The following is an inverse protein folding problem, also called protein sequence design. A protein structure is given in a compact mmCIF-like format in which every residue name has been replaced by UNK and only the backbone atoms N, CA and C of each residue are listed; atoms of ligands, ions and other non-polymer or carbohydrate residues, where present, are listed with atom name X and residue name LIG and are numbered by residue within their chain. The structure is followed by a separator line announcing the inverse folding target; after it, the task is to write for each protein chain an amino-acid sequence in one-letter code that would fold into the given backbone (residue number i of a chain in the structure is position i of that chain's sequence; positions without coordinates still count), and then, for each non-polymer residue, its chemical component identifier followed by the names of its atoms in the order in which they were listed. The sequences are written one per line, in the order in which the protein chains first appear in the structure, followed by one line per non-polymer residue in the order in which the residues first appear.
data_IF_385918400359
#
_entry.id   IF_385918400359
#
_cell.length_a   1.000
_cell.length_b   1.000
_cell.length_c   1.000
_cell.angle_alpha   90.00
_cell.angle_beta   90.00
_cell.angle_gamma   90.00
#
_symmetry.space_group_name_H-M   'P 1'
#
loop_
_entity.id
_entity.type
_entity.pdbx_description
1 polymer ?
#
# COMPACT_ATOMS: atom_id res chain seq x y z
N UNK A 1 -26.95 2.79 -67.76
CA UNK A 1 -27.67 1.17 -67.95
C UNK A 1 -26.24 0.14 -67.30
N UNK A 2 -25.76 -0.03 -66.30
CA UNK A 2 -24.53 -1.72 -66.76
C UNK A 2 -24.46 -1.41 -64.66
N UNK A 3 -25.06 -2.08 -64.01
CA UNK A 3 -25.06 -2.25 -62.80
C UNK A 3 -25.62 -3.50 -62.32
N UNK A 4 -24.79 -5.18 -62.18
CA UNK A 4 -25.09 -6.15 -61.57
C UNK A 4 -23.15 -6.73 -61.54
N UNK A 5 -23.71 -7.08 -61.09
CA UNK A 5 -23.34 -7.96 -59.79
C UNK A 5 -22.31 -9.03 -59.03
N UNK A 6 -22.51 -8.97 -57.96
CA UNK A 6 -21.65 -10.53 -57.38
C UNK A 6 -21.86 -9.78 -55.68
N UNK A 7 -21.34 -10.28 -54.41
CA UNK A 7 -22.29 -11.82 -54.21
C UNK A 7 -21.88 -11.54 -52.62
N UNK A 8 -23.03 -12.09 -51.84
CA UNK A 8 -23.15 -12.53 -50.79
C UNK A 8 -21.91 -12.84 -49.82
N UNK A 9 -21.41 -12.85 -48.80
CA UNK A 9 -20.74 -13.79 -47.79
C UNK A 9 -21.29 -12.86 -46.91
N UNK A 10 -21.81 -13.48 -45.80
CA UNK A 10 -21.83 -13.27 -44.36
C UNK A 10 -20.78 -14.43 -44.05
N UNK A 11 -19.68 -14.19 -42.59
CA UNK A 11 -19.75 -15.55 -42.42
C UNK A 11 -19.21 -14.23 -40.62
N UNK A 12 -19.54 -15.02 -39.70
CA UNK A 12 -19.96 -14.99 -38.25
C UNK A 12 -18.62 -15.06 -37.75
N UNK A 13 -17.76 -14.29 -36.60
CA UNK A 13 -17.00 -14.90 -35.75
C UNK A 13 -17.42 -15.54 -34.81
N UNK A 14 -17.17 -17.01 -34.63
CA UNK A 14 -17.16 -17.36 -33.47
C UNK A 14 -16.13 -18.60 -33.07
N UNK A 15 -14.75 -18.07 -32.42
CA UNK A 15 -14.53 -18.87 -31.90
C UNK A 15 -14.25 -19.28 -30.35
N UNK A 16 -15.26 -20.44 -30.61
CA UNK A 16 -15.41 -20.61 -28.89
C UNK A 16 -14.54 -22.04 -28.92
N UNK A 17 -12.79 -21.64 -28.12
CA UNK A 17 -12.34 -22.51 -27.85
C UNK A 17 -12.84 -22.94 -26.61
N UNK A 18 -12.65 -24.54 -26.86
CA UNK A 18 -13.03 -25.81 -26.10
C UNK A 18 -11.90 -26.09 -25.13
N UNK A 19 -12.07 -25.78 -23.72
CA UNK A 19 -10.98 -26.16 -22.83
C UNK A 19 -11.73 -26.85 -21.51
N UNK A 20 -12.07 -28.30 -22.00
CA UNK A 20 -12.50 -29.26 -20.88
C UNK A 20 -11.12 -29.84 -19.90
N UNK A 21 -11.17 -29.60 -18.80
CA UNK A 21 -10.74 -29.95 -17.64
C UNK A 21 -11.23 -29.78 -16.23
N UNK A 22 -12.58 -30.56 -15.43
CA UNK A 22 -12.04 -31.85 -15.20
C UNK A 22 -11.53 -31.23 -13.23
N UNK A 23 -13.24 -31.89 -12.71
CA UNK A 23 -13.00 -32.17 -11.25
C UNK A 23 -11.99 -33.25 -10.98
N UNK A 24 -10.61 -32.44 -9.88
CA UNK A 24 -9.63 -32.99 -9.53
C UNK A 24 -9.07 -32.55 -7.83
N UNK A 25 -10.29 -33.12 -7.10
CA UNK A 25 -9.99 -33.21 -5.47
C UNK A 25 -8.78 -34.37 -5.28
N UNK A 26 -7.64 -34.59 -4.27
CA UNK A 26 -6.76 -34.92 -4.17
C UNK A 26 -6.51 -36.53 -4.48
N UNK A 27 -4.72 -36.67 -4.22
CA UNK A 27 -4.50 -38.01 -3.86
C UNK A 27 -3.66 -37.42 -2.43
N UNK A 28 -3.62 -38.11 -1.58
CA UNK A 28 -2.98 -38.17 -0.11
C UNK A 28 -2.08 -39.21 -0.31
N UNK A 29 -1.12 -39.05 0.74
CA UNK A 29 -0.17 -39.96 1.49
C UNK A 29 0.88 -39.60 2.07
N UNK A 30 1.25 -39.98 3.28
CA UNK A 30 0.46 -41.37 4.06
C UNK A 30 0.67 -41.30 5.41
N UNK A 31 -0.38 -41.38 6.18
CA UNK A 31 -0.25 -42.57 7.38
C UNK A 31 0.15 -41.84 8.69
N UNK A 32 -0.92 -42.61 9.87
CA UNK A 32 -0.04 -42.75 10.99
C UNK A 32 -0.31 -41.77 12.63
N UNK A 33 -1.30 -42.92 13.56
CA UNK A 33 -1.98 -42.28 14.75
C UNK A 33 -0.64 -42.53 15.13
N UNK A 34 -0.47 -41.99 16.58
CA UNK A 34 0.17 -42.57 18.22
C UNK A 34 1.96 -42.46 18.17
N UNK A 35 2.68 -42.21 19.13
CA UNK A 35 2.28 -41.95 20.16
C UNK A 35 3.68 -41.35 20.58
N UNK A 36 3.27 -40.38 21.80
CA UNK A 36 4.17 -39.62 22.95
C UNK A 36 6.08 -39.87 22.73
N UNK A 37 6.51 -38.83 22.96
CA UNK A 37 7.47 -38.64 23.52
C UNK A 37 8.30 -37.10 23.27
N UNK A 38 8.17 -36.14 24.64
CA UNK A 38 8.61 -34.85 24.72
C UNK A 38 10.48 -35.51 25.26
N UNK A 39 11.83 -34.85 25.34
CA UNK A 39 11.83 -33.78 25.37
C UNK A 39 12.79 -33.06 24.38
N UNK A 40 13.62 -31.25 24.62
CA UNK A 40 14.04 -30.77 25.87
C UNK A 40 14.61 -29.02 25.23
N UNK A 41 14.39 -28.00 25.93
CA UNK A 41 15.03 -27.39 26.66
C UNK A 41 16.00 -26.69 25.52
N UNK A 42 15.93 -25.38 25.18
CA UNK A 42 15.86 -24.17 26.03
C UNK A 42 16.16 -23.29 25.70
N UNK A 43 15.82 -21.81 26.20
CA UNK A 43 16.29 -20.28 25.94
C UNK A 43 16.21 -19.39 24.76
N UNK A 44 16.04 -18.27 25.02
CA UNK A 44 15.28 -17.22 25.44
C UNK A 44 15.13 -16.00 24.60
N UNK A 45 14.46 -14.45 24.75
CA UNK A 45 14.43 -14.40 26.21
C UNK A 45 13.02 -13.28 25.73
N UNK A 46 12.29 -13.00 26.84
CA UNK A 46 10.91 -11.75 26.83
C UNK A 46 10.44 -11.51 25.80
N UNK A 47 8.81 -11.15 25.92
CA UNK A 47 7.85 -10.72 25.36
C UNK A 47 8.31 -9.62 26.65
N UNK A 48 8.86 -7.88 26.03
CA UNK A 48 8.39 -6.63 26.79
C UNK A 48 7.07 -6.43 26.71
N UNK A 49 6.46 -6.52 28.11
CA UNK A 49 5.32 -5.41 28.44
C UNK A 49 5.24 -3.89 28.57
N UNK A 50 4.64 -3.61 27.49
CA UNK A 50 4.86 -1.67 27.71
C UNK A 50 3.59 -1.63 27.30
N UNK A 51 2.64 -1.64 28.70
CA UNK A 51 1.28 -1.00 28.57
C UNK A 51 2.15 0.23 29.58
N UNK A 52 1.34 1.65 28.87
CA UNK A 52 1.41 2.62 29.14
C UNK A 52 0.79 3.98 28.97
N UNK A 53 -0.21 4.41 28.82
CA UNK A 53 -0.97 6.00 28.51
C UNK A 53 -1.50 6.04 27.60
N UNK A 54 -2.84 6.00 27.93
CA UNK A 54 -4.12 6.09 27.14
C UNK A 54 -3.89 7.64 27.12
N UNK A 55 -3.71 8.62 26.16
CA UNK A 55 -4.07 9.97 25.91
C UNK A 55 -5.13 10.08 24.50
N UNK A 56 -6.09 11.00 24.84
CA UNK A 56 -7.19 11.17 24.05
C UNK A 56 -7.32 12.00 23.07
N UNK A 57 -6.80 11.45 21.73
CA UNK A 57 -7.62 11.88 20.37
C UNK A 57 -6.56 10.74 19.42
N UNK A 58 -7.65 10.22 18.68
CA UNK A 58 -8.34 8.92 17.92
C UNK A 58 -6.44 8.37 17.06
N UNK A 59 -5.27 8.73 17.42
CA UNK A 59 -4.14 7.45 16.65
C UNK A 59 -4.41 5.97 17.66
N UNK A 60 -5.51 5.42 16.50
CA UNK A 60 -4.98 3.76 17.18
C UNK A 60 -3.71 3.32 16.41
N UNK A 61 -3.02 3.11 17.77
CA UNK A 61 -0.98 2.55 16.95
C UNK A 61 -1.51 1.01 17.13
N UNK A 62 -2.00 0.73 15.63
CA UNK A 62 -2.10 -0.31 15.19
C UNK A 62 -0.99 -0.72 14.09
N UNK A 63 0.15 -1.37 14.77
CA UNK A 63 1.11 -1.72 14.37
C UNK A 63 1.82 -0.85 13.12
N UNK A 64 2.79 0.24 13.76
CA UNK A 64 3.92 1.25 13.49
C UNK A 64 3.20 2.11 12.12
N UNK A 65 2.06 2.32 12.30
CA UNK A 65 1.66 3.31 10.66
C UNK A 65 0.67 4.21 11.03
N UNK A 66 1.11 5.69 11.00
CA UNK A 66 0.07 6.77 11.04
C UNK A 66 -0.75 7.08 10.11
N UNK A 67 -1.72 7.41 10.03
CA UNK A 67 -3.26 7.11 9.15
C UNK A 67 -3.72 8.72 9.19
N UNK A 68 -3.74 9.18 8.29
CA UNK A 68 -3.90 10.70 7.96
C UNK A 68 -5.39 10.47 7.06
N UNK A 69 -6.38 11.02 7.13
CA UNK A 69 -7.08 11.34 6.12
C UNK A 69 -8.22 12.25 6.45
N UNK A 70 -8.59 13.38 5.72
CA UNK A 70 -9.39 14.72 5.61
C UNK A 70 -9.21 15.17 4.17
N UNK A 71 -10.17 16.27 4.16
CA UNK A 71 -10.47 16.72 3.20
C UNK A 71 -10.82 18.60 3.48
N UNK A 72 -9.37 19.11 2.27
CA UNK A 72 -9.38 20.77 2.35
C UNK A 72 -8.99 21.64 3.88
N UNK A 73 -7.86 20.57 4.43
CA UNK A 73 -7.57 20.77 6.02
C UNK A 73 -6.08 20.97 5.94
N UNK A 74 -5.63 21.85 6.80
CA UNK A 74 -3.98 22.21 7.25
C UNK A 74 -4.10 21.68 8.69
N UNK A 75 -2.53 20.72 8.87
CA UNK A 75 -2.97 20.42 10.23
C UNK A 75 -0.77 20.08 9.82
N UNK A 76 -0.46 19.88 11.29
CA UNK A 76 1.13 18.98 11.60
C UNK A 76 0.58 18.06 11.90
N UNK A 77 1.51 16.74 11.57
CA UNK A 77 1.37 15.33 11.74
C UNK A 77 2.69 15.10 12.26
N UNK A 78 2.99 14.54 13.57
CA UNK A 78 4.13 13.50 14.01
C UNK A 78 4.07 12.21 13.12
N UNK A 79 5.59 11.61 12.63
CA UNK A 79 5.57 10.30 12.37
C UNK A 79 6.07 9.77 13.45
N UNK A 80 7.02 10.30 14.15
CA UNK A 80 7.58 9.61 15.12
C UNK A 80 8.79 9.25 14.12
N UNK A 81 9.70 8.41 14.94
CA UNK A 81 10.85 7.64 14.51
C UNK A 81 10.18 6.20 13.93
N UNK A 82 10.63 5.80 12.60
CA UNK A 82 11.03 4.75 12.34
C UNK A 82 9.20 4.10 11.41
N UNK A 83 8.30 4.92 11.85
CA UNK A 83 6.95 4.37 11.60
C UNK A 83 6.86 4.99 10.02
N UNK A 84 5.48 4.41 9.41
CA UNK A 84 5.06 4.21 8.09
C UNK A 84 4.00 5.54 8.04
N UNK A 85 3.77 6.32 7.55
CA UNK A 85 2.71 7.13 6.71
C UNK A 85 1.64 6.65 6.14
N UNK A 86 0.21 6.93 6.21
CA UNK A 86 -0.62 6.73 5.45
C UNK A 86 -1.27 8.15 4.95
N UNK A 87 -1.10 8.32 4.08
CA UNK A 87 -2.39 9.86 3.72
C UNK A 87 -2.90 9.46 3.03
N UNK A 88 -4.32 10.40 3.16
CA UNK A 88 -5.54 9.84 1.71
C UNK A 88 -6.37 11.42 2.13
N UNK A 89 -7.61 11.28 1.48
CA UNK A 89 -8.09 12.20 0.99
C UNK A 89 -7.96 13.44 -0.34
N UNK A 90 -8.17 14.94 -0.11
CA UNK A 90 -7.80 15.76 -0.73
C UNK A 90 -7.52 17.56 -0.39
N UNK A 91 -7.12 17.88 -0.84
CA UNK A 91 -6.69 19.17 -1.19
C UNK A 91 -6.41 19.76 0.19
N UNK A 92 -5.43 18.85 0.82
CA UNK A 92 -5.04 18.62 2.32
C UNK A 92 -3.40 19.32 2.45
N UNK A 93 -2.96 20.38 3.13
CA UNK A 93 -1.89 20.43 3.47
C UNK A 93 -1.28 19.91 4.82
N UNK A 94 -0.31 19.45 4.71
CA UNK A 94 0.28 18.22 5.97
C UNK A 94 1.32 18.74 5.88
N UNK A 95 2.15 19.06 7.29
CA UNK A 95 3.18 19.24 7.28
C UNK A 95 3.74 17.93 8.29
N UNK A 96 4.39 16.81 7.96
CA UNK A 96 4.80 15.67 8.72
C UNK A 96 6.37 16.31 9.36
N UNK A 97 6.39 15.93 10.36
CA UNK A 97 7.65 16.14 10.99
C UNK A 97 8.35 14.85 12.20
N UNK A 98 9.40 14.76 12.24
CA UNK A 98 9.65 13.09 12.55
C UNK A 98 10.63 12.32 11.42
N UNK A 99 10.99 11.55 11.55
CA UNK A 99 11.48 10.17 10.36
C UNK A 99 10.81 9.46 10.47
N UNK A 100 9.97 9.54 9.22
CA UNK A 100 9.18 8.31 8.66
C UNK A 100 10.32 7.35 7.94
N UNK A 101 9.80 6.00 8.11
CA UNK A 101 10.53 4.98 7.13
C UNK A 101 9.82 4.67 6.05
N UNK A 102 8.49 4.72 5.91
CA UNK A 102 7.81 4.68 4.48
C UNK A 102 6.59 5.56 4.25
N UNK A 103 6.35 6.10 3.23
CA UNK A 103 5.21 6.98 3.17
C UNK A 103 4.26 6.65 1.43
N UNK A 104 3.31 6.60 2.25
CA UNK A 104 2.31 6.37 1.78
C UNK A 104 0.92 7.89 1.39
N UNK A 105 1.35 8.05 -0.46
CA UNK A 105 0.06 9.38 -0.48
C UNK A 105 -0.99 8.23 -1.52
N UNK A 106 -1.92 8.71 -0.91
CA UNK A 106 -3.08 8.45 -1.95
C UNK A 106 -4.00 9.70 -1.69
N UNK A 107 -4.82 10.16 -3.08
CA UNK A 107 -6.35 10.96 -3.15
C UNK A 107 -5.46 12.17 -4.10
N UNK A 108 -6.05 13.30 -3.69
CA UNK A 108 -5.61 14.05 -5.14
C UNK A 108 -5.47 15.54 -4.69
N UNK A 109 -4.41 16.24 -4.92
CA UNK A 109 -4.33 17.50 -4.87
C UNK A 109 -3.87 18.05 -3.45
N UNK A 110 -3.02 16.99 -2.98
CA UNK A 110 -2.47 17.47 -2.12
C UNK A 110 -1.28 18.06 -1.60
N UNK A 111 -1.04 18.61 -0.61
CA UNK A 111 0.49 19.51 -0.25
C UNK A 111 0.73 19.25 0.49
N UNK A 112 2.11 18.32 0.66
CA UNK A 112 2.75 17.71 1.86
C UNK A 112 4.53 18.08 2.21
N UNK A 113 5.16 18.10 3.14
CA UNK A 113 6.36 18.25 3.80
C UNK A 113 6.33 17.71 4.72
N UNK A 114 7.37 17.24 4.13
CA UNK A 114 8.46 15.90 5.31
C UNK A 114 9.65 16.56 6.01
N UNK A 115 10.32 16.14 6.96
CA UNK A 115 10.96 16.55 7.61
C UNK A 115 12.41 15.41 6.63
N UNK A 116 11.56 14.06 7.52
CA UNK A 116 12.86 12.97 7.07
C UNK A 116 12.48 11.72 6.82
N UNK A 117 12.76 11.06 5.51
CA UNK A 117 11.98 10.31 4.95
C UNK A 117 13.51 8.90 4.69
N UNK A 118 13.13 7.69 5.44
CA UNK A 118 14.36 6.79 5.28
C UNK A 118 14.20 6.08 3.86
N UNK A 119 13.35 5.29 3.95
CA UNK A 119 12.77 4.21 2.93
C UNK A 119 12.40 4.57 1.76
N UNK A 120 11.29 5.15 1.98
CA UNK A 120 10.43 5.11 0.21
C UNK A 120 9.24 6.21 0.57
N UNK A 121 9.22 6.45 -0.69
CA UNK A 121 7.60 7.65 -0.92
C UNK A 121 7.40 6.96 -2.02
N UNK A 122 5.86 6.33 -1.54
CA UNK A 122 4.98 5.79 -2.69
C UNK A 122 3.72 7.13 -3.17
N UNK A 123 3.42 7.54 -4.36
CA UNK A 123 2.68 8.29 -4.16
C UNK A 123 1.54 7.73 -5.75
N UNK A 124 0.36 7.30 -4.92
CA UNK A 124 -0.88 6.24 -5.48
C UNK A 124 -1.46 7.43 -5.78
N UNK A 125 -1.92 8.68 -5.55
CA UNK A 125 -2.40 9.98 -6.01
C UNK A 125 -2.65 11.01 -7.57
N UNK A 126 -3.11 11.57 -7.40
CA UNK A 126 -3.34 12.34 -8.27
C UNK A 126 -3.02 14.07 -7.95
N UNK A 127 -2.13 14.90 -8.57
CA UNK A 127 -1.64 15.94 -9.01
C UNK A 127 -1.16 16.58 -7.19
N UNK A 128 -0.63 15.38 -6.87
CA UNK A 128 -0.13 15.49 -5.40
C UNK A 128 1.67 16.31 -5.48
N UNK A 129 1.87 17.61 -4.25
CA UNK A 129 2.87 17.95 -4.40
C UNK A 129 3.91 17.52 -2.94
N UNK A 130 5.03 16.99 -3.03
CA UNK A 130 5.28 16.15 -1.56
C UNK A 130 7.04 17.13 -1.72
N UNK A 131 6.97 17.24 -0.84
CA UNK A 131 8.68 18.39 -0.81
C UNK A 131 9.11 17.46 1.03
N UNK A 132 10.21 16.82 0.54
CA UNK A 132 10.77 16.12 1.80
C UNK A 132 12.53 17.13 2.18
N UNK A 133 13.04 17.25 2.73
CA UNK A 133 14.38 17.87 3.73
C UNK A 133 15.02 16.97 3.44
N UNK A 134 15.18 15.99 4.28
CA UNK A 134 16.25 14.93 4.60
C UNK A 134 15.91 13.68 4.11
N UNK A 135 17.03 12.87 3.93
CA UNK A 135 16.63 11.42 3.62
C UNK A 135 17.18 11.14 1.72
N UNK A 136 16.86 10.16 1.74
CA UNK A 136 17.70 9.03 0.32
C UNK A 136 16.51 7.81 -0.16
N UNK A 137 15.13 8.73 0.11
CA UNK A 137 13.80 7.63 0.04
C UNK A 137 13.96 6.88 -1.31
N UNK A 138 13.32 5.85 -1.35
CA UNK A 138 13.10 5.82 -3.09
C UNK A 138 11.43 6.03 -3.24
N UNK A 139 11.86 6.91 -4.39
CA UNK A 139 10.30 7.40 -5.00
C UNK A 139 10.00 6.71 -6.09
N UNK A 140 8.94 5.98 -5.33
CA UNK A 140 7.83 4.90 -6.23
C UNK A 140 6.66 6.50 -6.94
N UNK A 141 6.35 6.76 -7.92
CA UNK A 141 5.38 7.71 -8.48
C UNK A 141 4.51 6.83 -9.21
N UNK A 142 3.25 6.38 -9.11
CA UNK A 142 2.83 5.22 -9.29
C UNK A 142 1.50 5.40 -9.99
N UNK A 143 1.19 7.53 -9.99
CA UNK A 143 -0.40 7.95 -10.17
C UNK A 143 0.34 8.79 -11.12
N UNK A 144 -0.55 10.27 -11.25
CA UNK A 144 -0.58 11.09 -12.07
C UNK A 144 -0.62 12.19 -11.92
N UNK A 145 0.82 13.03 -12.34
CA UNK A 145 0.63 14.47 -12.67
C UNK A 145 1.44 15.03 -11.30
N UNK A 146 1.90 14.06 -10.39
CA UNK A 146 2.48 13.98 -8.94
C UNK A 146 3.81 15.04 -8.99
N UNK A 147 4.04 16.26 -8.14
CA UNK A 147 5.48 16.35 -8.36
C UNK A 147 6.15 15.87 -6.97
N UNK A 148 7.32 15.91 -7.00
CA UNK A 148 8.28 15.43 -6.25
C UNK A 148 9.54 15.85 -5.58
N UNK A 149 9.56 17.00 -4.69
CA UNK A 149 10.79 17.86 -4.69
C UNK A 149 11.85 17.48 -3.59
N UNK A 150 13.05 17.29 -3.61
CA UNK A 150 13.69 16.90 -2.27
C UNK A 150 14.30 18.92 -1.84
N UNK A 151 13.36 19.36 -0.46
CA UNK A 151 13.90 20.37 0.06
C UNK A 151 15.18 20.72 0.16
N UNK A 152 15.83 21.41 0.35
CA UNK A 152 17.39 21.83 0.72
C UNK A 152 17.52 21.93 1.88
#
# INVERSE_FOLDING_TARGET
MRVHTFALAAAAAILVLAGCSSTANPPAGSSTTTTKSSPTTSAGAAPTTGSSGASTTASLEIGNTVNYGSMGTTTNLDCATGKSLNVAGSDNTLTVTGSCSTVNIGGTNNKITLDKVEKRITVLGMNNTITYKDGDPKVDNLGSDNTINKGS
#
